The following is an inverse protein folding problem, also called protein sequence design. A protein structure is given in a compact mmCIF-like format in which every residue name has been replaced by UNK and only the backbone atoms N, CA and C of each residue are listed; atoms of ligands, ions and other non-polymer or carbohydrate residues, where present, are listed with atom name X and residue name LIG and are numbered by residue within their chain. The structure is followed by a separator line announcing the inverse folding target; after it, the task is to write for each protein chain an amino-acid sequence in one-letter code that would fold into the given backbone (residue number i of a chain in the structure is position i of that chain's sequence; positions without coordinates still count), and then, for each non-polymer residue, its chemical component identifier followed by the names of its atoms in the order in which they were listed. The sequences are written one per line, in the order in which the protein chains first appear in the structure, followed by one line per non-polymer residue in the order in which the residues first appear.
data_IF_591949005231
#
_entry.id   IF_591949005231
#
_cell.length_a   1.000
_cell.length_b   1.000
_cell.length_c   1.000
_cell.angle_alpha   90.00
_cell.angle_beta   90.00
_cell.angle_gamma   90.00
#
_symmetry.space_group_name_H-M   'P 1'
#
loop_
_entity.id
_entity.type
_entity.pdbx_description
1 polymer ?
#
# COMPACT_ATOMS: atom_id res chain seq x y z
N UNK A 1 -4.14 14.87 11.78
CA UNK A 1 -5.14 14.95 12.62
C UNK A 1 -4.21 14.80 13.86
N UNK A 2 -5.09 16.13 15.11
CA UNK A 2 -4.28 16.28 16.42
C UNK A 2 -5.57 15.80 17.08
N UNK A 3 -5.69 15.46 18.65
CA UNK A 3 -6.60 14.97 19.35
C UNK A 3 -6.25 16.75 20.06
N UNK A 4 -7.46 17.04 19.98
CA UNK A 4 -7.79 18.27 21.34
C UNK A 4 -7.67 18.87 22.38
N UNK A 5 -7.84 17.12 22.84
CA UNK A 5 -7.83 16.96 24.52
C UNK A 5 -6.15 16.71 24.82
N UNK A 6 -5.33 16.31 24.24
CA UNK A 6 -3.68 16.06 24.53
C UNK A 6 -3.12 17.05 24.83
N UNK A 7 -2.76 17.18 25.78
CA UNK A 7 -1.28 18.63 26.53
C UNK A 7 -0.64 18.85 25.70
N UNK A 8 0.19 17.85 24.47
CA UNK A 8 0.65 18.65 23.47
C UNK A 8 -0.18 19.16 22.38
N UNK A 9 -1.35 19.10 21.81
CA UNK A 9 -2.13 19.96 20.95
C UNK A 9 -1.93 21.53 20.95
N UNK A 10 -1.60 21.69 19.55
CA UNK A 10 -1.05 22.85 18.97
C UNK A 10 0.55 23.27 19.64
N UNK A 11 1.19 22.43 19.91
CA UNK A 11 2.73 22.35 19.98
C UNK A 11 3.71 22.48 19.22
N UNK A 12 3.67 22.66 17.93
CA UNK A 12 3.80 22.76 16.61
C UNK A 12 4.20 24.30 16.57
N UNK A 13 3.33 25.06 17.04
CA UNK A 13 3.85 26.15 16.82
C UNK A 13 4.59 27.37 17.97
N UNK A 14 4.85 26.75 18.77
CA UNK A 14 5.86 26.63 20.22
C UNK A 14 6.82 25.57 20.82
N UNK A 15 7.31 24.83 19.65
CA UNK A 15 8.43 23.42 19.94
C UNK A 15 9.42 24.11 20.81
N UNK A 16 10.15 25.06 20.73
CA UNK A 16 11.35 25.72 21.21
C UNK A 16 10.94 26.21 22.40
N UNK A 17 9.71 26.56 22.95
CA UNK A 17 9.64 26.58 24.09
C UNK A 17 8.76 25.27 25.12
N UNK A 18 8.32 24.50 24.27
CA UNK A 18 7.55 23.08 25.23
C UNK A 18 8.54 22.18 24.99
N UNK A 19 9.46 21.86 23.90
CA UNK A 19 10.45 20.48 24.17
C UNK A 19 11.35 21.01 25.24
N UNK A 20 11.96 21.50 25.90
CA UNK A 20 12.94 21.91 26.86
C UNK A 20 12.49 21.56 28.24
N UNK A 21 11.12 21.19 27.95
CA UNK A 21 9.89 20.50 29.45
C UNK A 21 10.30 19.29 29.28
N UNK A 22 11.19 18.23 28.23
CA UNK A 22 11.13 16.95 28.43
C UNK A 22 12.18 16.48 27.91
N UNK A 23 13.07 15.26 28.64
CA UNK A 23 14.20 14.61 27.98
C UNK A 23 14.03 13.87 27.01
N UNK A 24 12.89 13.62 26.87
CA UNK A 24 12.68 12.80 25.62
C UNK A 24 11.27 13.08 24.83
N UNK A 25 11.49 13.37 23.25
CA UNK A 25 10.58 13.77 22.39
C UNK A 25 10.35 12.65 21.60
N UNK A 26 9.23 11.84 21.67
CA UNK A 26 9.17 10.84 19.93
C UNK A 26 8.29 11.72 18.96
N UNK A 27 8.99 12.05 17.97
CA UNK A 27 8.73 12.61 16.84
C UNK A 27 8.22 11.60 15.58
N UNK A 28 6.95 11.55 15.04
CA UNK A 28 6.51 10.85 13.52
C UNK A 28 7.72 11.39 12.79
N UNK A 29 7.40 11.15 11.40
CA UNK A 29 8.36 11.18 10.50
C UNK A 29 7.59 12.14 9.54
N UNK A 30 6.69 13.05 10.49
CA UNK A 30 6.02 14.28 9.72
C UNK A 30 6.71 15.75 10.61
N UNK A 31 8.10 15.57 11.17
CA UNK A 31 8.74 16.61 11.63
C UNK A 31 10.13 16.81 10.50
N UNK A 32 10.00 15.96 9.70
CA UNK A 32 11.01 16.40 9.01
C UNK A 32 10.53 17.78 7.86
N UNK A 33 9.36 18.44 7.84
CA UNK A 33 8.65 19.28 7.71
C UNK A 33 8.52 20.40 8.52
N UNK A 34 8.40 21.75 7.57
CA UNK A 34 7.79 22.81 8.73
C UNK A 34 7.97 23.21 10.09
N UNK A 35 9.11 22.55 10.86
CA UNK A 35 9.53 22.95 12.05
C UNK A 35 11.56 22.76 11.97
N UNK A 36 11.75 23.49 13.07
CA UNK A 36 13.40 23.86 13.46
C UNK A 36 13.08 23.97 15.12
N UNK A 37 14.20 22.84 15.13
CA UNK A 37 14.75 23.21 16.86
C UNK A 37 15.58 23.42 17.07
N UNK A 38 15.56 24.95 17.92
CA UNK A 38 16.96 25.64 17.79
C UNK A 38 17.11 25.70 19.11
N UNK A 39 16.97 24.55 20.08
CA UNK A 39 17.22 24.40 21.40
C UNK A 39 18.73 24.24 21.51
N UNK A 40 19.58 24.96 22.55
CA UNK A 40 20.88 24.60 22.72
C UNK A 40 21.23 23.57 23.78
N UNK A 41 22.29 23.06 24.11
CA UNK A 41 22.98 22.13 25.84
C UNK A 41 21.40 21.20 26.22
N UNK A 42 20.77 21.19 25.75
CA UNK A 42 19.48 20.21 25.97
C UNK A 42 19.38 19.27 25.82
N UNK A 43 19.19 18.50 24.41
CA UNK A 43 19.17 17.20 24.12
C UNK A 43 20.83 16.85 23.59
N UNK A 44 20.45 15.44 23.84
CA UNK A 44 22.47 14.85 24.18
C UNK A 44 22.03 13.87 22.98
N UNK A 45 21.57 14.11 22.08
CA UNK A 45 21.75 12.77 20.78
C UNK A 45 20.33 12.98 20.07
N UNK A 46 20.11 12.64 19.03
CA UNK A 46 19.22 12.30 17.95
C UNK A 46 18.66 11.15 17.78
N UNK A 47 18.04 10.18 17.70
CA UNK A 47 17.67 8.82 17.33
C UNK A 47 16.63 8.39 15.97
N UNK A 48 16.72 8.15 15.19
CA UNK A 48 16.17 7.77 14.14
C UNK A 48 16.30 6.02 13.55
N UNK A 49 15.35 5.55 13.55
CA UNK A 49 14.79 4.34 12.95
C UNK A 49 14.20 4.63 11.51
N UNK A 50 15.02 4.55 10.67
CA UNK A 50 14.69 4.22 9.36
C UNK A 50 14.20 2.73 9.06
N UNK A 51 13.45 2.30 9.27
CA UNK A 51 12.56 1.27 8.60
C UNK A 51 12.52 0.89 7.11
N UNK A 52 12.40 1.68 6.12
CA UNK A 52 12.52 2.00 4.47
C UNK A 52 11.08 2.72 4.34
N UNK A 53 9.73 3.17 5.39
CA UNK A 53 8.65 3.86 5.02
C UNK A 53 8.45 5.33 4.50
N UNK A 54 9.92 5.70 4.38
CA UNK A 54 9.83 7.40 4.31
C UNK A 54 10.98 6.98 3.35
N UNK A 55 10.89 8.30 2.37
CA UNK A 55 12.39 8.41 1.39
C UNK A 55 13.71 8.77 2.43
N UNK A 56 15.44 8.01 1.45
CA UNK A 56 16.30 8.49 2.12
C UNK A 56 16.53 10.10 2.46
N UNK A 57 16.23 10.90 1.18
CA UNK A 57 15.83 12.76 1.59
C UNK A 57 15.03 12.76 3.16
N UNK A 58 14.16 12.19 3.09
CA UNK A 58 13.13 12.43 4.35
C UNK A 58 13.71 12.13 5.90
N UNK A 59 14.84 10.66 5.82
CA UNK A 59 15.45 10.66 7.04
C UNK A 59 16.44 11.44 7.19
N UNK A 60 17.16 11.65 6.36
CA UNK A 60 17.87 13.09 6.40
C UNK A 60 17.69 14.24 6.70
N UNK A 61 16.17 14.90 6.57
CA UNK A 61 15.74 16.26 7.20
C UNK A 61 15.48 15.84 8.30
N UNK A 62 14.82 14.58 8.50
CA UNK A 62 13.75 14.13 10.49
C UNK A 62 15.32 14.82 11.17
N UNK A 63 16.40 13.87 10.98
CA UNK A 63 17.57 14.42 12.13
C UNK A 63 18.28 15.38 12.33
N UNK A 64 18.12 16.18 11.01
CA UNK A 64 18.91 17.42 10.65
C UNK A 64 17.69 18.83 11.34
N UNK A 65 16.47 18.18 11.78
CA UNK A 65 15.40 19.15 12.56
C UNK A 65 16.34 19.98 13.91
N UNK A 66 16.85 18.96 15.05
CA UNK A 66 17.41 19.12 15.51
C UNK A 66 19.05 19.88 15.22
N UNK A 67 18.85 21.36 15.59
CA UNK A 67 19.99 22.23 15.10
C UNK A 67 21.43 22.22 15.52
N UNK A 68 21.49 21.96 17.32
CA UNK A 68 21.87 21.80 17.93
C UNK A 68 23.49 20.36 17.33
N UNK A 69 24.89 20.89 17.97
CA UNK A 69 25.64 19.64 17.29
C UNK A 69 26.13 18.65 17.95
N UNK A 70 24.80 17.47 18.33
CA UNK A 70 24.59 16.48 18.80
C UNK A 70 25.12 15.28 18.20
N UNK A 71 25.62 13.76 18.93
CA UNK A 71 25.57 12.38 18.14
C UNK A 71 24.04 11.97 17.44
N UNK A 72 24.14 11.69 15.99
CA UNK A 72 23.10 11.27 15.20
C UNK A 72 23.14 9.55 15.45
N UNK A 73 22.08 8.93 16.16
CA UNK A 73 21.99 7.85 16.08
C UNK A 73 20.90 7.10 15.04
N UNK A 74 21.39 5.90 14.08
CA UNK A 74 20.51 5.91 12.64
C UNK A 74 20.89 4.62 12.96
N UNK A 75 19.43 3.44 13.37
CA UNK A 75 19.45 2.42 12.17
C UNK A 75 18.56 2.22 11.43
N UNK A 76 19.13 1.98 10.39
CA UNK A 76 18.17 1.88 8.73
C UNK A 76 18.36 0.59 8.27
N UNK A 77 16.82 0.17 7.54
CA UNK A 77 16.85 -0.81 6.76
C UNK A 77 17.93 -1.11 6.07
N UNK A 78 17.92 -2.48 5.34
CA UNK A 78 19.12 -2.51 4.01
C UNK A 78 17.81 -2.30 2.62
N UNK A 79 16.83 -2.30 2.39
CA UNK A 79 16.02 -2.05 1.52
C UNK A 79 14.59 -1.16 2.11
N UNK A 80 14.29 -0.58 1.17
CA UNK A 80 12.66 0.52 1.44
C UNK A 80 11.73 -0.53 1.64
N UNK A 81 10.54 -0.19 1.94
CA UNK A 81 8.96 -0.71 1.80
C UNK A 81 8.26 -0.54 0.53
N UNK A 82 8.73 0.50 -0.14
CA UNK A 82 7.63 0.67 -1.31
C UNK A 82 8.91 1.31 -2.68
N UNK A 83 8.08 1.48 -3.58
CA UNK A 83 8.68 2.17 -5.33
C UNK A 83 7.25 2.74 -5.47
N UNK A 84 7.82 4.09 -6.09
CA UNK A 84 6.79 4.47 -7.00
C UNK A 84 6.88 4.26 -8.69
N UNK A 85 5.45 4.29 -8.96
CA UNK A 85 5.34 3.48 -9.86
C UNK A 85 5.07 2.37 -10.21
N UNK A 86 5.96 1.69 -11.54
CA UNK A 86 6.62 0.23 -11.63
C UNK A 86 7.81 -0.18 -10.70
N UNK A 87 8.16 0.93 -10.33
CA UNK A 87 9.44 0.83 -9.27
C UNK A 87 10.76 1.14 -10.46
N UNK A 88 10.90 1.48 -11.46
CA UNK A 88 11.54 2.25 -12.40
C UNK A 88 12.65 3.17 -11.99
N UNK A 89 14.47 3.06 -11.54
CA UNK A 89 14.60 4.36 -11.58
C UNK A 89 15.46 4.92 -13.06
N UNK A 90 14.96 4.59 -13.95
CA UNK A 90 14.92 5.34 -14.89
C UNK A 90 13.42 6.48 -15.36
N UNK A 91 13.91 7.80 -15.67
CA UNK A 91 12.88 8.50 -15.63
C UNK A 91 12.05 8.17 -17.36
N UNK A 92 12.61 7.91 -18.18
CA UNK A 92 11.91 7.35 -19.58
C UNK A 92 10.89 6.53 -19.22
N UNK A 93 11.30 5.15 -18.48
CA UNK A 93 10.74 3.81 -18.14
C UNK A 93 9.75 4.31 -17.55
N UNK A 94 9.71 5.08 -16.48
CA UNK A 94 8.62 5.96 -15.46
C UNK A 94 7.17 6.15 -16.56
N UNK A 95 7.80 7.15 -17.20
CA UNK A 95 7.33 7.86 -18.15
C UNK A 95 5.87 7.29 -19.48
N UNK A 96 7.09 6.19 -20.14
CA UNK A 96 6.70 5.52 -20.55
C UNK A 96 5.84 4.53 -20.16
N UNK A 97 5.60 3.63 -19.47
CA UNK A 97 4.82 3.16 -18.66
C UNK A 97 3.33 3.58 -17.88
N UNK A 98 3.59 5.10 -17.67
CA UNK A 98 2.39 6.12 -17.17
C UNK A 98 1.83 5.99 -18.75
N UNK A 99 2.30 6.48 -19.44
CA UNK A 99 1.65 7.05 -21.08
C UNK A 99 1.16 5.94 -21.32
N UNK A 100 1.52 4.53 -21.67
CA UNK A 100 1.06 3.35 -22.19
C UNK A 100 -0.26 2.91 -20.93
N UNK A 101 -0.38 2.95 -19.97
CA UNK A 101 -1.03 2.23 -19.21
C UNK A 101 -2.31 3.52 -19.47
N UNK A 102 -1.62 5.12 -19.35
CA UNK A 102 -3.08 5.58 -19.73
C UNK A 102 -3.65 5.10 -21.27
N UNK A 103 -3.22 5.04 -22.20
CA UNK A 103 -3.95 4.82 -23.24
C UNK A 103 -4.72 3.36 -23.58
N UNK A 104 -4.17 2.41 -22.65
CA UNK A 104 -4.77 1.76 -22.39
C UNK A 104 -5.92 1.78 -21.33
N UNK A 105 -6.27 2.38 -20.36
CA UNK A 105 -7.21 2.61 -19.56
C UNK A 105 -8.01 3.38 -20.67
N UNK A 106 -8.20 4.25 -21.64
CA UNK A 106 -9.12 5.10 -22.18
C UNK A 106 -9.51 4.32 -23.24
N UNK A 107 -8.61 3.50 -23.89
CA UNK A 107 -9.66 2.21 -24.46
C UNK A 107 -10.12 1.26 -24.21
N UNK A 108 -10.09 0.84 -22.94
CA UNK A 108 -10.80 0.07 -22.14
C UNK A 108 -12.30 0.86 -22.02
N UNK A 109 -11.94 2.43 -21.72
CA UNK A 109 -13.18 3.25 -21.30
C UNK A 109 -14.55 3.31 -22.83
N UNK A 110 -13.56 3.78 -23.39
CA UNK A 110 -14.53 3.79 -24.59
C UNK A 110 -15.01 2.55 -25.43
N UNK A 111 -14.38 1.26 -25.20
CA UNK A 111 -15.49 0.20 -25.00
C UNK A 111 -16.49 0.21 -24.41
N UNK A 112 -16.73 1.06 -23.45
CA UNK A 112 -18.06 0.95 -22.14
C UNK A 112 -18.63 2.07 -22.50
N UNK A 113 -18.61 2.62 -23.87
CA UNK A 113 -19.88 4.26 -23.94
C UNK A 113 -19.20 5.65 -23.68
N UNK A 114 -17.68 5.37 -23.12
CA UNK A 114 -17.03 6.38 -22.97
C UNK A 114 -16.78 7.32 -24.30
N UNK A 115 -16.95 8.64 -24.38
CA UNK A 115 -16.71 9.48 -25.62
C UNK A 115 -16.41 10.81 -25.11
N UNK A 116 -15.91 10.83 -23.76
CA UNK A 116 -15.44 12.13 -23.46
C UNK A 116 -14.34 12.75 -23.88
N UNK A 117 -13.37 13.78 -24.16
CA UNK A 117 -12.36 14.37 -24.53
C UNK A 117 -11.33 13.87 -23.21
N UNK A 118 -10.16 13.19 -23.48
CA UNK A 118 -9.72 13.38 -22.04
C UNK A 118 -7.96 13.79 -22.61
N UNK A 119 -8.02 15.25 -21.89
CA UNK A 119 -6.48 15.91 -22.44
C UNK A 119 -5.50 14.83 -20.91
N UNK A 120 -5.15 14.14 -21.80
CA UNK A 120 -4.15 13.11 -20.97
C UNK A 120 -2.47 13.72 -21.26
N UNK A 121 -2.79 14.99 -21.79
CA UNK A 121 -1.30 15.49 -22.09
C UNK A 121 -1.02 16.87 -20.57
N UNK A 122 -1.97 17.15 -19.78
CA UNK A 122 -2.07 18.28 -18.83
C UNK A 122 -0.80 18.13 -17.83
N UNK A 123 -0.10 19.28 -18.23
CA UNK A 123 0.93 19.75 -17.24
C UNK A 123 2.36 18.57 -17.49
N UNK A 124 2.83 18.68 -18.94
CA UNK A 124 4.35 17.59 -18.82
C UNK A 124 5.18 17.73 -18.07
N UNK A 125 5.13 19.10 -17.59
CA UNK A 125 6.23 19.41 -17.01
C UNK A 125 6.28 18.76 -15.05
N UNK A 126 4.92 18.88 -14.79
CA UNK A 126 4.68 18.08 -13.57
C UNK A 126 4.98 16.66 -13.70
N UNK A 127 4.23 15.62 -14.53
CA UNK A 127 4.43 14.77 -14.50
C UNK A 127 5.72 14.16 -15.17
N UNK A 128 7.07 14.62 -15.62
CA UNK A 128 8.44 14.58 -15.80
C UNK A 128 8.79 15.08 -14.39
N UNK A 129 8.40 16.13 -13.70
CA UNK A 129 9.15 16.31 -12.00
C UNK A 129 8.69 14.90 -11.65
N UNK A 130 7.67 14.46 -11.21
CA UNK A 130 6.69 13.28 -10.57
C UNK A 130 7.80 12.04 -11.53
N UNK A 131 8.41 11.56 -12.64
CA UNK A 131 8.92 10.79 -12.69
C UNK A 131 10.82 11.32 -12.62
N UNK A 132 11.07 12.47 -12.44
CA UNK A 132 12.41 12.40 -11.87
C UNK A 132 12.42 12.46 -9.97
N UNK A 133 11.63 12.76 -9.14
CA UNK A 133 11.17 12.44 -8.17
C UNK A 133 11.12 10.73 -7.86
N UNK A 134 10.24 9.99 -8.79
CA UNK A 134 9.62 8.71 -8.32
C UNK A 134 11.47 7.86 -8.97
N UNK A 135 12.01 8.32 -9.48
CA UNK A 135 13.16 7.64 -10.06
C UNK A 135 14.63 7.66 -9.33
N UNK A 136 14.65 8.79 -8.36
CA UNK A 136 15.37 9.06 -7.33
C UNK A 136 14.82 8.45 -6.17
N UNK A 137 13.82 8.37 -5.91
CA UNK A 137 13.34 7.42 -4.62
C UNK A 137 13.06 6.06 -5.03
N UNK A 138 13.38 5.31 -6.00
CA UNK A 138 13.39 4.05 -6.37
C UNK A 138 14.69 3.58 -5.90
N UNK A 139 15.44 4.87 -6.67
CA UNK A 139 16.95 4.37 -6.63
C UNK A 139 17.50 4.45 -4.67
N UNK A 140 17.43 5.02 -3.92
CA UNK A 140 17.39 5.12 -2.42
C UNK A 140 16.71 4.36 -1.93
N UNK A 141 15.30 3.49 -2.50
CA UNK A 141 14.77 2.81 -1.61
C UNK A 141 15.71 0.96 -2.01
N UNK A 142 15.92 1.25 -3.20
CA UNK A 142 16.92 -0.04 -3.46
C UNK A 142 18.17 -0.32 -2.58
N UNK A 143 18.58 0.78 -1.98
CA UNK A 143 20.04 0.45 -1.53
C UNK A 143 20.03 1.59 -0.17
N UNK A 144 18.96 1.16 0.59
CA UNK A 144 18.24 2.14 1.34
C UNK A 144 19.13 2.52 2.55
N UNK A 145 20.34 1.69 3.45
CA UNK A 145 20.96 2.16 3.97
C UNK A 145 22.00 2.46 3.51
N UNK A 146 22.64 2.19 2.83
CA UNK A 146 23.60 2.67 1.62
C UNK A 146 23.36 4.09 1.52
N UNK A 147 22.54 4.06 0.90
CA UNK A 147 22.20 5.60 0.52
C UNK A 147 22.20 6.65 1.66
N UNK A 148 21.39 6.07 2.24
CA UNK A 148 21.51 7.27 4.03
C UNK A 148 22.82 7.49 4.04
N UNK A 149 23.68 6.30 4.02
CA UNK A 149 24.98 6.38 4.83
C UNK A 149 26.10 7.34 3.87
N UNK A 150 25.74 7.36 2.50
CA UNK A 150 26.25 8.02 1.48
C UNK A 150 26.48 9.52 1.28
N UNK A 151 24.90 9.38 1.58
CA UNK A 151 24.22 11.20 1.54
C UNK A 151 24.54 11.95 2.56
N UNK A 152 24.31 11.40 3.77
CA UNK A 152 25.34 11.70 5.32
C UNK A 152 26.91 12.45 4.98
N UNK A 153 27.37 11.12 4.22
CA UNK A 153 28.57 11.89 4.37
C UNK A 153 28.81 12.91 3.43
N UNK A 154 28.22 12.99 2.20
CA UNK A 154 28.11 14.16 1.74
C UNK A 154 28.05 15.60 2.23
N UNK A 155 27.31 15.41 3.29
CA UNK A 155 26.66 16.47 3.83
C UNK A 155 27.57 16.73 4.57
N UNK A 156 28.87 15.90 5.03
CA UNK A 156 30.09 16.50 6.37
C UNK A 156 30.02 15.56 7.34
N UNK A 157 28.83 14.69 7.68
CA UNK A 157 28.93 13.56 8.53
C UNK A 157 29.84 12.89 8.84
N UNK A 158 30.64 12.48 9.81
CA UNK A 158 31.21 11.21 10.02
C UNK A 158 30.79 10.21 10.72
N UNK A 159 30.88 9.25 9.83
CA UNK A 159 29.60 8.24 9.90
C UNK A 159 30.86 7.13 11.21
N UNK A 160 30.54 6.64 12.29
CA UNK A 160 31.00 5.40 13.27
C UNK A 160 30.11 4.35 13.15
N UNK A 161 30.49 3.03 12.65
CA UNK A 161 29.85 1.99 13.03
C UNK A 161 29.26 1.49 14.57
N UNK A 162 28.00 1.37 14.72
CA UNK A 162 27.63 0.86 16.20
C UNK A 162 28.55 -0.84 16.37
N UNK A 163 29.10 -1.10 17.39
CA UNK A 163 29.38 -2.42 17.76
C UNK A 163 27.90 -3.20 17.95
N UNK A 164 27.85 -4.01 17.55
CA UNK A 164 26.54 -4.93 18.21
C UNK A 164 26.67 -5.55 19.70
N UNK A 165 25.78 -4.99 20.68
CA UNK A 165 25.90 -5.77 21.87
C UNK A 165 24.63 -6.86 21.69
N UNK A 166 25.09 -8.20 22.60
CA UNK A 166 24.57 -9.43 22.17
C UNK A 166 23.17 -10.04 22.69
N UNK A 167 23.36 -9.17 24.20
CA UNK A 167 22.07 -9.90 24.09
C UNK A 167 20.45 -8.85 24.29
N UNK A 168 19.57 -8.81 23.88
CA UNK A 168 18.23 -8.07 23.81
C UNK A 168 17.14 -8.98 23.52
N UNK A 169 17.22 -10.38 23.57
CA UNK A 169 15.75 -11.34 23.68
C UNK A 169 14.61 -11.08 24.49
N UNK A 170 14.61 -10.97 25.54
CA UNK A 170 14.27 -10.33 26.55
C UNK A 170 13.62 -9.04 26.28
N UNK A 171 14.12 -8.00 25.62
CA UNK A 171 13.35 -6.72 25.54
C UNK A 171 13.06 -6.84 23.74
N UNK A 172 13.41 -7.85 23.28
CA UNK A 172 12.86 -7.73 21.75
C UNK A 172 11.14 -8.42 22.35
N UNK A 173 11.58 -9.68 23.20
CA UNK A 173 10.02 -10.24 23.34
C UNK A 173 8.98 -9.34 24.14
N UNK A 174 9.61 -8.49 24.97
CA UNK A 174 8.32 -7.74 25.83
C UNK A 174 8.03 -6.40 24.33
N UNK A 175 8.84 -5.97 23.81
CA UNK A 175 8.33 -4.63 22.58
C UNK A 175 7.71 -5.94 22.20
N UNK A 176 7.30 -7.07 21.43
CA UNK A 176 6.69 -7.82 20.70
C UNK A 176 5.24 -7.65 21.13
N UNK A 177 5.51 -8.70 22.81
CA UNK A 177 4.23 -8.42 23.44
C UNK A 177 3.25 -7.51 23.49
N UNK A 178 4.22 -5.83 23.82
CA UNK A 178 3.72 -4.90 24.09
C UNK A 178 2.96 -4.52 23.10
N UNK A 179 3.80 -4.02 21.79
CA UNK A 179 3.06 -3.92 20.89
C UNK A 179 1.58 -4.76 19.62
N UNK A 180 1.61 -6.35 20.39
CA UNK A 180 0.54 -7.03 19.78
C UNK A 180 -0.38 -6.87 20.91
N UNK A 181 -0.38 -6.52 22.20
CA UNK A 181 -1.20 -6.28 23.04
C UNK A 181 -2.16 -4.68 22.72
N UNK A 182 -1.11 -3.43 23.01
CA UNK A 182 -1.91 -2.61 22.20
C UNK A 182 -2.45 -2.25 20.72
N UNK A 183 -1.97 -3.63 20.03
CA UNK A 183 -2.67 -3.22 18.72
C UNK A 183 -4.13 -4.13 18.30
N UNK A 184 -4.15 -5.24 19.99
CA UNK A 184 -5.16 -6.39 20.08
C UNK A 184 -6.57 -5.19 20.65
N UNK A 185 -5.67 -4.35 21.78
CA UNK A 185 -7.01 -2.96 22.46
C UNK A 185 -7.29 -2.75 21.29
N UNK A 186 -6.85 -1.59 20.60
CA UNK A 186 -7.10 -1.17 19.48
C UNK A 186 -8.26 -1.84 18.57
N UNK A 187 -8.19 -2.96 18.03
CA UNK A 187 -8.91 -3.34 17.34
C UNK A 187 -9.81 -3.71 18.07
N UNK A 188 -9.79 -4.41 19.03
CA UNK A 188 -11.06 -3.90 19.98
C UNK A 188 -11.82 -3.15 20.37
N UNK A 189 -11.43 -2.00 20.40
CA UNK A 189 -11.63 -0.24 20.67
C UNK A 189 -12.68 0.08 19.95
N UNK A 190 -12.22 -0.21 17.88
CA UNK A 190 -12.50 0.10 16.75
C UNK A 190 -14.06 -0.58 17.00
N UNK A 191 -13.83 -2.38 17.14
CA UNK A 191 -15.17 -3.36 17.17
C UNK A 191 -16.23 -2.90 18.22
N UNK A 192 -16.03 -2.49 18.92
CA UNK A 192 -17.13 -2.11 20.09
C UNK A 192 -17.80 -0.82 20.19
N UNK A 193 -17.05 0.40 19.34
CA UNK A 193 -18.14 1.53 19.13
C UNK A 193 -19.10 1.14 18.37
N UNK A 194 -20.07 1.90 18.99
CA UNK A 194 -21.05 1.69 17.74
C UNK A 194 -21.26 2.62 15.99
N UNK A 195 -21.55 1.64 15.31
CA UNK A 195 -21.45 2.28 13.83
C UNK A 195 -22.31 3.87 14.07
N UNK A 196 -21.99 5.00 13.54
CA UNK A 196 -22.68 5.96 13.56
C UNK A 196 -23.39 5.72 11.96
N UNK A 197 -24.38 6.89 12.49
CA UNK A 197 -24.96 7.25 11.10
C UNK A 197 -24.37 7.68 9.93
N UNK A 198 -24.75 7.67 8.97
CA UNK A 198 -24.22 8.59 7.51
C UNK A 198 -24.04 10.03 8.00
N UNK A 199 -25.29 10.37 8.66
CA UNK A 199 -25.01 11.89 8.90
C UNK A 199 -23.36 12.50 10.22
N UNK A 200 -23.21 11.24 10.88
CA UNK A 200 -22.18 11.13 12.49
C UNK A 200 -21.44 11.29 11.36
N UNK A 201 -20.80 10.24 10.17
CA UNK A 201 -19.87 9.68 9.93
C UNK A 201 -19.40 10.83 8.35
N UNK A 202 -20.19 11.45 8.05
CA UNK A 202 -19.83 13.04 6.70
C UNK A 202 -19.28 14.06 8.21
N UNK A 203 -19.81 14.16 9.14
CA UNK A 203 -19.11 15.34 10.51
C UNK A 203 -18.05 14.72 10.58
N UNK A 204 -17.93 13.32 11.17
CA UNK A 204 -16.37 13.22 11.47
C UNK A 204 -15.41 13.59 10.13
N UNK A 205 -15.97 12.83 8.84
CA UNK A 205 -15.02 13.18 7.63
C UNK A 205 -14.52 14.77 7.62
N UNK A 206 -15.25 15.74 7.79
CA UNK A 206 -15.33 16.92 7.78
C UNK A 206 -14.44 17.70 8.48
N UNK A 207 -14.09 16.88 10.09
CA UNK A 207 -13.70 16.93 11.25
C UNK A 207 -12.27 17.59 10.81
N UNK A 208 -11.72 18.68 10.88
CA UNK A 208 -10.21 18.26 11.06
C UNK A 208 -9.63 18.18 12.17
N UNK A 209 -9.97 18.00 13.11
CA UNK A 209 -9.11 17.83 14.72
C UNK A 209 -9.98 16.70 15.08
N UNK A 210 -9.70 15.37 15.99
CA UNK A 210 -10.65 14.61 16.36
C UNK A 210 -10.14 13.96 17.33
N UNK A 211 -10.98 13.76 18.53
CA UNK A 211 -10.37 12.95 19.84
C UNK A 211 -10.78 11.18 19.53
N UNK A 212 -9.89 10.84 20.01
CA UNK A 212 -9.75 9.44 20.29
C UNK A 212 -11.04 8.48 19.78
N UNK A 213 -11.91 9.01 20.70
CA UNK A 213 -13.00 8.00 20.52
C UNK A 213 -13.98 8.93 18.95
N UNK A 214 -13.46 9.72 18.48
CA UNK A 214 -14.16 10.16 17.44
C UNK A 214 -13.55 9.38 16.24
N UNK A 215 -11.90 9.19 16.58
CA UNK A 215 -11.11 8.46 15.40
C UNK A 215 -11.28 7.23 15.50
N UNK A 216 -12.23 6.51 16.44
CA UNK A 216 -12.74 5.31 16.78
C UNK A 216 -13.62 4.99 15.56
N UNK A 217 -14.93 5.91 15.91
CA UNK A 217 -16.04 6.10 15.27
C UNK A 217 -15.56 6.20 14.32
N UNK A 218 -15.04 6.67 13.47
CA UNK A 218 -14.88 7.05 11.81
C UNK A 218 -13.94 5.91 11.56
N UNK A 219 -13.00 5.32 12.16
CA UNK A 219 -12.25 3.57 11.80
C UNK A 219 -13.94 2.65 11.58
N UNK A 220 -14.77 2.84 12.39
CA UNK A 220 -15.83 1.68 12.71
C UNK A 220 -16.63 1.80 11.28
N UNK A 221 -16.88 3.28 11.46
CA UNK A 221 -18.16 3.55 10.08
C UNK A 221 -17.32 3.61 9.12
N UNK A 222 -16.23 3.26 8.76
CA UNK A 222 -15.74 3.15 7.50
C UNK A 222 -15.77 1.80 7.34
N UNK A 223 -15.02 0.80 7.71
CA UNK A 223 -15.07 -0.71 8.14
C UNK A 223 -16.55 -1.38 7.70
N UNK A 224 -17.50 -0.65 8.83
CA UNK A 224 -18.74 -0.97 8.22
C UNK A 224 -19.53 -0.79 6.79
N UNK A 225 -19.25 0.59 6.29
CA UNK A 225 -19.78 0.94 5.14
C UNK A 225 -18.95 0.50 4.08
N UNK A 226 -17.71 0.11 4.06
CA UNK A 226 -16.89 -0.63 3.09
C UNK A 226 -16.78 -1.97 2.92
N UNK A 227 -17.07 -2.95 3.86
CA UNK A 227 -17.63 -4.29 3.67
C UNK A 227 -19.30 -4.75 4.02
N UNK A 228 -19.81 -3.62 4.44
CA UNK A 228 -21.31 -4.30 4.52
C UNK A 228 -21.51 -5.24 5.87
N UNK A 229 -20.56 -5.95 6.88
CA UNK A 229 -20.38 -6.84 7.51
C UNK A 229 -20.09 -6.43 9.11
N UNK A 230 -20.53 -7.21 10.23
CA UNK A 230 -20.10 -6.56 10.86
C UNK A 230 -18.73 -6.53 11.21
N UNK A 231 -17.98 -5.33 11.79
CA UNK A 231 -17.03 -4.68 12.41
C UNK A 231 -16.15 -5.37 13.40
N UNK A 232 -15.49 -6.55 13.28
CA UNK A 232 -15.09 -7.48 14.21
C UNK A 232 -13.44 -6.77 14.36
N UNK A 233 -12.27 -7.53 15.39
CA UNK A 233 -11.09 -6.96 15.76
C UNK A 233 -10.41 -7.72 14.47
N UNK A 234 -10.74 -9.03 14.25
CA UNK A 234 -10.45 -9.71 12.67
C UNK A 234 -10.63 -9.26 11.58
N UNK A 235 -11.67 -8.53 11.20
CA UNK A 235 -12.36 -7.27 10.24
C UNK A 235 -10.94 -6.23 10.22
N UNK A 236 -10.62 -5.78 11.20
CA UNK A 236 -9.51 -4.08 11.39
C UNK A 236 -8.63 -4.85 10.97
N UNK A 237 -7.86 -6.07 11.66
CA UNK A 237 -6.83 -6.39 11.21
C UNK A 237 -6.31 -6.95 9.56
N UNK A 238 -7.10 -7.48 9.20
CA UNK A 238 -7.60 -7.98 7.81
C UNK A 238 -7.91 -6.70 6.60
N UNK A 239 -8.14 -5.42 7.28
CA UNK A 239 -8.38 -4.60 6.44
C UNK A 239 -6.99 -3.80 6.78
N UNK A 240 -6.22 -3.53 7.92
CA UNK A 240 -4.88 -2.82 7.96
C UNK A 240 -3.66 -3.36 7.02
N UNK A 241 -4.17 -4.87 6.56
CA UNK A 241 -3.00 -5.34 5.70
C UNK A 241 -3.43 -5.32 4.29
N UNK A 242 -4.73 -4.55 4.11
CA UNK A 242 -4.94 -3.97 2.74
C UNK A 242 -5.52 -5.01 1.66
N UNK A 243 -6.66 -5.63 2.74
CA UNK A 243 -7.66 -6.83 2.15
C UNK A 243 -9.05 -6.31 1.86
N UNK A 244 -9.21 -4.79 1.15
CA UNK A 244 -10.28 -4.65 0.97
C UNK A 244 -9.89 -4.08 -0.97
N UNK A 245 -8.48 -4.13 -1.31
CA UNK A 245 -8.03 -3.98 -2.26
C UNK A 245 -8.19 -5.26 -3.30
N UNK A 246 -7.47 -6.17 -2.20
CA UNK A 246 -7.30 -7.63 -2.64
C UNK A 246 -9.12 -8.19 -3.10
N UNK A 247 -10.15 -8.18 -1.87
CA UNK A 247 -11.64 -8.04 -2.30
C UNK A 247 -11.66 -7.31 -3.84
N UNK A 248 -11.45 -6.38 -3.37
CA UNK A 248 -11.88 -5.73 -4.80
C UNK A 248 -11.58 -5.87 -6.31
N UNK A 249 -10.50 -6.75 -6.02
CA UNK A 249 -10.07 -6.88 -7.61
C UNK A 249 -10.92 -8.48 -8.13
N UNK A 250 -11.02 -9.31 -6.47
CA UNK A 250 -11.63 -10.25 -6.98
C UNK A 250 -12.72 -10.26 -7.08
N UNK A 251 -13.61 -9.58 -6.71
CA UNK A 251 -15.29 -9.05 -6.81
C UNK A 251 -15.08 -8.89 -8.36
N UNK A 252 -14.59 -8.13 -9.37
CA UNK A 252 -14.37 -7.61 -10.32
C UNK A 252 -14.16 -8.76 -11.33
N UNK A 253 -13.08 -9.30 -10.79
CA UNK A 253 -13.18 -10.64 -11.70
C UNK A 253 -13.56 -11.85 -11.93
N UNK A 254 -14.65 -11.53 -11.06
CA UNK A 254 -15.76 -12.63 -10.37
C UNK A 254 -17.25 -12.08 -10.36
N UNK A 255 -17.66 -12.44 -9.57
CA UNK A 255 -19.49 -12.00 -9.52
C UNK A 255 -19.92 -10.64 -9.61
N UNK A 256 -18.72 -9.39 -9.67
CA UNK A 256 -19.12 -8.42 -9.80
C UNK A 256 -19.12 -7.64 -11.43
N UNK A 257 -18.17 -8.56 -12.20
CA UNK A 257 -17.62 -8.26 -13.91
C UNK A 257 -18.76 -7.46 -14.25
N UNK A 258 -19.95 -7.80 -14.26
CA UNK A 258 -20.97 -6.62 -14.60
C UNK A 258 -20.94 -5.33 -14.60
N UNK A 259 -20.36 -5.08 -13.63
CA UNK A 259 -20.24 -3.29 -12.44
C UNK A 259 -19.07 -3.43 -12.85
N UNK A 260 -17.84 -3.70 -13.40
CA UNK A 260 -16.62 -2.86 -13.46
C UNK A 260 -16.30 -2.08 -14.86
N UNK A 261 -17.14 -2.29 -15.53
CA UNK A 261 -16.99 -0.97 -16.48
C UNK A 261 -17.76 0.61 -16.20
N UNK A 262 -19.12 0.31 -15.59
CA UNK A 262 -19.55 1.35 -15.00
C UNK A 262 -18.85 2.09 -13.83
N UNK A 263 -18.38 1.38 -13.01
CA UNK A 263 -17.51 1.95 -11.77
C UNK A 263 -15.84 2.61 -12.23
N UNK A 264 -15.65 1.68 -13.41
CA UNK A 264 -14.20 2.39 -14.36
C UNK A 264 -14.66 4.18 -14.53
N UNK A 265 -16.29 3.83 -15.37
CA UNK A 265 -16.67 5.29 -16.09
C UNK A 265 -16.36 6.17 -14.91
N UNK A 266 -17.16 5.97 -13.66
CA UNK A 266 -17.98 6.60 -12.77
C UNK A 266 -16.23 7.42 -11.99
N UNK A 267 -15.17 6.51 -12.07
CA UNK A 267 -14.11 7.07 -11.67
C UNK A 267 -13.33 8.00 -12.59
N UNK A 268 -13.33 7.60 -13.76
CA UNK A 268 -12.78 8.55 -14.89
C UNK A 268 -13.75 9.86 -15.17
N UNK A 269 -14.83 9.97 -14.74
CA UNK A 269 -15.91 10.99 -14.67
C UNK A 269 -15.56 12.09 -13.65
N UNK A 270 -15.61 11.24 -12.60
CA UNK A 270 -15.23 12.34 -11.43
C UNK A 270 -13.85 12.89 -10.98
N UNK A 271 -13.03 12.31 -12.07
CA UNK A 271 -11.71 12.99 -12.68
C UNK A 271 -11.45 14.27 -13.16
N UNK A 272 -12.45 13.84 -14.26
CA UNK A 272 -12.19 15.09 -14.94
C UNK A 272 -13.17 15.96 -15.02
N UNK A 273 -14.37 16.19 -14.10
CA UNK A 273 -14.89 17.20 -13.66
C UNK A 273 -14.19 17.80 -12.63
N UNK A 274 -13.66 17.49 -11.62
CA UNK A 274 -12.28 17.55 -11.01
C UNK A 274 -10.89 18.36 -11.58
N UNK A 275 -10.78 17.85 -12.94
CA UNK A 275 -9.48 18.64 -13.30
C UNK A 275 -10.04 19.32 -14.60
N UNK A 276 -11.55 19.52 -14.93
CA UNK A 276 -12.07 20.38 -16.08
C UNK A 276 -11.46 19.94 -17.55
N UNK A 277 -11.58 18.63 -17.57
CA UNK A 277 -11.19 17.53 -18.44
C UNK A 277 -10.19 17.45 -18.61
N UNK A 278 -8.99 17.49 -17.71
CA UNK A 278 -7.60 17.19 -17.85
C UNK A 278 -7.36 16.32 -16.70
N UNK A 279 -6.30 15.19 -17.09
CA UNK A 279 -5.97 14.02 -15.90
C UNK A 279 -4.40 14.08 -15.87
N UNK A 280 -4.42 14.27 -14.60
CA UNK A 280 -3.13 13.53 -14.48
C UNK A 280 -2.79 12.03 -14.29
N UNK A 281 -1.85 11.21 -15.24
CA UNK A 281 -1.73 10.42 -15.40
C UNK A 281 -1.57 9.34 -14.61
N UNK A 282 -0.62 9.78 -13.34
CA UNK A 282 -0.46 8.23 -12.47
C UNK A 282 -1.71 8.28 -11.70
N UNK A 283 -2.30 9.38 -11.05
CA UNK A 283 -3.79 9.14 -10.22
C UNK A 283 -4.74 8.63 -10.98
N UNK A 284 -4.94 8.73 -12.44
CA UNK A 284 -5.80 8.18 -12.95
C UNK A 284 -5.85 6.72 -13.16
N UNK A 285 -4.70 6.14 -13.55
CA UNK A 285 -4.17 4.92 -14.34
C UNK A 285 -4.47 4.14 -12.28
N UNK A 286 -4.09 4.99 -11.53
CA UNK A 286 -4.60 4.23 -9.83
C UNK A 286 -5.72 3.97 -10.13
N UNK A 287 -6.73 4.92 -10.39
CA UNK A 287 -8.20 4.78 -10.03
C UNK A 287 -8.89 3.44 -10.87
N UNK A 288 -8.08 3.35 -12.23
CA UNK A 288 -8.78 2.40 -13.03
C UNK A 288 -8.51 0.33 -12.86
N UNK A 289 -9.38 -0.23 -12.97
CA UNK A 289 -9.19 -1.52 -12.25
C UNK A 289 -9.82 -2.35 -13.74
N UNK A 290 -9.91 -1.56 -14.77
CA UNK A 290 -10.30 -2.91 -15.94
C UNK A 290 -8.88 -3.23 -16.64
N UNK A 291 -7.75 -2.67 -16.83
CA UNK A 291 -6.83 -3.48 -16.93
C UNK A 291 -6.11 -4.40 -16.06
N UNK A 292 -6.48 -4.13 -14.62
CA UNK A 292 -5.68 -5.26 -13.57
C UNK A 292 -6.43 -6.43 -14.28
N UNK A 293 -8.20 -6.38 -14.23
CA UNK A 293 -8.91 -7.56 -14.03
C UNK A 293 -8.57 -8.11 -15.64
N UNK A 294 -8.53 -7.14 -16.45
CA UNK A 294 -8.27 -8.43 -17.98
C UNK A 294 -7.08 -8.86 -18.07
N UNK A 295 -5.80 -8.25 -17.45
CA UNK A 295 -4.93 -8.84 -17.47
C UNK A 295 -4.57 -10.32 -16.37
N UNK A 296 -5.36 -10.27 -15.57
CA UNK A 296 -5.39 -11.57 -14.58
C UNK A 296 -6.26 -12.38 -15.61
N UNK A 297 -7.57 -12.17 -16.33
CA UNK A 297 -8.36 -12.96 -17.26
C UNK A 297 -7.35 -13.40 -18.34
N UNK A 298 -6.47 -12.60 -18.92
CA UNK A 298 -5.57 -13.28 -19.95
C UNK A 298 -4.64 -14.01 -19.34
N UNK A 299 -3.90 -13.63 -18.43
CA UNK A 299 -3.06 -15.05 -17.71
C UNK A 299 -4.07 -15.83 -17.14
N UNK A 300 -5.51 -16.46 -17.32
CA UNK A 300 -6.44 -17.27 -16.85
C UNK A 300 -6.54 -17.94 -15.45
N UNK A 301 -6.40 -16.58 -14.55
CA UNK A 301 -6.16 -16.80 -13.44
C UNK A 301 -7.89 -17.60 -12.63
N UNK A 302 -8.55 -17.21 -13.13
CA UNK A 302 -10.04 -17.16 -13.20
C UNK A 302 -9.94 -19.57 -12.71
N UNK A 303 -8.92 -19.86 -13.68
CA UNK A 303 -9.08 -21.34 -13.96
C UNK A 303 -8.32 -22.17 -13.10
N UNK A 304 -7.68 -21.16 -12.10
CA UNK A 304 -6.78 -21.80 -10.95
C UNK A 304 -8.36 -22.07 -9.49
N UNK A 305 -9.59 -21.86 -9.87
CA UNK A 305 -10.50 -21.48 -9.16
C UNK A 305 -11.03 -22.93 -9.02
N UNK A 306 -11.14 -24.15 -9.61
CA UNK A 306 -11.38 -25.22 -9.81
C UNK A 306 -11.23 -26.04 -8.50
N UNK A 307 -12.35 -25.88 -7.74
CA UNK A 307 -12.62 -26.69 -6.03
C UNK A 307 -11.59 -28.43 -6.79
N UNK A 308 -11.70 -28.83 -7.47
CA UNK A 308 -10.91 -30.09 -7.71
C UNK A 308 -9.71 -30.46 -8.18
N UNK A 309 -9.01 -29.32 -8.64
CA UNK A 309 -7.81 -29.23 -9.07
C UNK A 309 -6.89 -29.21 -8.19
N UNK A 310 -5.83 -30.24 -8.77
CA UNK A 310 -4.16 -30.21 -7.93
C UNK A 310 -3.22 -29.97 -8.84
N UNK A 311 -2.79 -28.91 -8.41
CA UNK A 311 -1.67 -28.47 -9.00
C UNK A 311 -0.25 -29.09 -8.74
N UNK A 312 0.58 -29.22 -9.72
CA UNK A 312 2.36 -29.74 -9.43
C UNK A 312 2.76 -28.34 -10.14
N UNK A 313 4.34 -28.02 -10.28
CA UNK A 313 4.64 -27.46 -11.17
C UNK A 313 5.06 -28.00 -12.27
N UNK A 314 4.93 -29.11 -12.65
CA UNK A 314 4.56 -29.71 -14.09
C UNK A 314 3.29 -29.78 -14.89
N UNK A 315 1.97 -28.75 -13.99
CA UNK A 315 0.55 -28.79 -14.32
C UNK A 315 0.86 -28.00 -15.27
N UNK A 316 0.10 -28.19 -16.71
CA UNK A 316 0.16 -27.90 -18.08
C UNK A 316 -0.54 -25.89 -17.65
N UNK A 317 -1.47 -26.22 -16.91
CA UNK A 317 -2.36 -24.86 -16.91
C UNK A 317 -0.72 -23.79 -15.91
N UNK A 318 -0.41 -24.38 -15.40
CA UNK A 318 0.58 -23.46 -14.37
C UNK A 318 1.95 -22.95 -15.34
N UNK A 319 2.21 -23.78 -16.06
CA UNK A 319 3.03 -24.01 -17.02
C UNK A 319 2.93 -22.94 -18.21
N UNK A 320 1.44 -23.26 -18.88
CA UNK A 320 0.90 -21.75 -19.75
C UNK A 320 1.29 -20.39 -19.22
N UNK A 321 0.32 -20.41 -18.13
CA UNK A 321 0.54 -18.84 -17.01
C UNK A 321 1.65 -18.59 -16.99
N UNK A 322 2.67 -19.21 -16.55
CA UNK A 322 4.02 -18.82 -16.43
C UNK A 322 5.14 -18.21 -17.70
N UNK A 323 4.76 -19.12 -18.29
CA UNK A 323 5.56 -18.66 -19.90
C UNK A 323 4.71 -17.58 -20.48
N UNK A 324 3.50 -17.01 -20.13
CA UNK A 324 2.64 -15.86 -20.76
C UNK A 324 3.16 -14.62 -19.71
N UNK A 325 3.59 -15.14 -18.67
CA UNK A 325 3.67 -14.42 -17.71
C UNK A 325 5.39 -13.86 -17.74
N UNK A 326 6.49 -14.97 -17.59
CA UNK A 326 7.65 -14.25 -18.32
C UNK A 326 7.78 -13.64 -19.55
N UNK A 327 6.83 -13.65 -20.30
CA UNK A 327 7.13 -12.94 -21.72
C UNK A 327 6.37 -11.74 -21.56
N UNK A 328 5.68 -10.95 -21.00
CA UNK A 328 5.03 -10.32 -20.49
C UNK A 328 5.18 -9.48 -18.77
N UNK A 329 6.67 -9.19 -18.58
CA UNK A 329 7.04 -9.16 -17.16
C UNK A 329 6.75 -7.71 -17.01
N UNK A 330 7.70 -7.12 -18.25
CA UNK A 330 6.87 -5.42 -18.12
C UNK A 330 5.60 -4.62 -18.01
N UNK A 331 4.77 -5.60 -18.80
CA UNK A 331 3.57 -5.24 -19.07
C UNK A 331 2.94 -5.48 -17.75
N UNK A 332 3.11 -6.60 -17.11
CA UNK A 332 2.44 -6.67 -15.59
C UNK A 332 3.30 -6.18 -14.53
N UNK A 333 4.42 -6.31 -14.55
CA UNK A 333 4.97 -5.14 -13.36
C UNK A 333 4.10 -3.75 -13.33
N UNK A 334 3.81 -3.26 -14.89
CA UNK A 334 3.54 -1.99 -14.80
C UNK A 334 1.62 -1.68 -14.72
N UNK A 335 1.29 -3.49 -14.67
CA UNK A 335 -0.31 -3.14 -14.69
C UNK A 335 -0.44 -3.76 -13.18
N UNK A 336 -0.13 -4.82 -12.93
CA UNK A 336 -0.30 -5.47 -11.68
C UNK A 336 0.95 -4.79 -10.32
N UNK A 337 1.76 -4.34 -10.69
CA UNK A 337 2.49 -4.30 -9.90
C UNK A 337 3.03 -5.23 -9.53
N UNK A 338 3.11 -6.08 -10.08
CA UNK A 338 4.15 -7.74 -9.65
C UNK A 338 5.06 -7.69 -10.29
N UNK A 339 6.16 -7.78 -9.99
CA UNK A 339 7.66 -8.16 -10.68
C UNK A 339 8.02 -9.85 -10.64
N UNK A 340 8.29 -9.93 -11.85
CA UNK A 340 8.04 -11.89 -12.40
C UNK A 340 9.36 -11.73 -12.52
N UNK A 341 10.24 -12.75 -11.91
CA UNK A 341 11.75 -13.27 -12.91
C UNK A 341 11.94 -14.41 -13.62
N UNK A 342 12.49 -14.57 -14.54
CA UNK A 342 12.82 -15.63 -15.53
C UNK A 342 13.17 -17.00 -14.67
N UNK A 343 13.64 -16.86 -13.30
CA UNK A 343 14.07 -17.93 -12.21
C UNK A 343 12.57 -18.13 -11.98
N UNK A 344 11.64 -17.63 -11.53
CA UNK A 344 10.34 -18.15 -10.59
C UNK A 344 9.80 -19.39 -11.58
N UNK A 345 9.34 -20.20 -10.13
CA UNK A 345 8.66 -21.67 -11.03
C UNK A 345 7.11 -21.02 -11.02
N UNK A 346 6.66 -22.19 -12.11
CA UNK A 346 5.22 -22.16 -12.06
C UNK A 346 4.37 -22.01 -10.94
N UNK A 347 4.57 -22.08 -10.73
CA UNK A 347 3.58 -22.44 -9.09
C UNK A 347 4.10 -21.23 -8.38
N UNK A 348 4.80 -20.43 -7.86
CA UNK A 348 5.43 -19.00 -7.39
C UNK A 348 4.98 -18.28 -8.21
N UNK A 349 4.90 -17.86 -9.37
CA UNK A 349 4.70 -17.18 -10.30
C UNK A 349 2.76 -17.13 -9.86
N UNK A 350 2.13 -18.51 -9.91
CA UNK A 350 0.71 -18.89 -9.44
C UNK A 350 0.35 -18.21 -8.15
N UNK A 351 0.86 -18.31 -7.69
CA UNK A 351 1.30 -18.08 -5.79
C UNK A 351 1.47 -16.28 -5.86
N UNK A 352 2.29 -15.75 -6.66
CA UNK A 352 2.40 -14.14 -6.58
C UNK A 352 1.41 -13.65 -7.26
N UNK A 353 0.20 -14.00 -8.62
CA UNK A 353 -0.78 -13.46 -8.71
C UNK A 353 -1.87 -13.49 -8.39
N UNK A 354 -2.40 -14.65 -7.53
CA UNK A 354 -3.29 -15.57 -6.39
C UNK A 354 -3.17 -14.45 -5.71
N UNK A 355 -1.91 -13.78 -4.64
CA UNK A 355 -1.82 -12.75 -3.64
C UNK A 355 -2.41 -11.28 -3.95
N UNK A 356 -2.54 -11.41 -5.51
CA UNK A 356 -2.89 -9.93 -5.61
C UNK A 356 -4.82 -9.99 -5.01
N UNK A 357 -4.97 -10.82 -5.14
CA UNK A 357 -6.65 -11.27 -4.53
C UNK A 357 -7.25 -12.04 -3.34
N UNK A 358 -5.72 -11.87 -2.74
CA UNK A 358 -5.99 -12.23 -1.41
C UNK A 358 -5.94 -13.90 -0.90
N UNK A 359 -5.80 -14.11 -2.19
CA UNK A 359 -5.56 -15.82 -2.39
C UNK A 359 -4.47 -16.88 -1.97
N UNK A 360 -4.45 -17.96 -1.69
CA UNK A 360 -3.51 -18.65 -2.28
C UNK A 360 -3.67 -20.16 -2.40
N UNK A 361 -3.07 -20.89 -3.15
CA UNK A 361 -3.04 -22.83 -3.34
C UNK A 361 -2.95 -23.34 -2.16
N UNK A 362 -3.76 -24.27 -1.31
CA UNK A 362 -3.67 -24.92 -0.17
C UNK A 362 -2.49 -25.92 -0.54
N UNK A 363 -1.21 -25.90 0.41
CA UNK A 363 -0.38 -27.18 0.11
C UNK A 363 -0.92 -28.25 0.77
N UNK A 364 -0.86 -29.53 -0.28
CA UNK A 364 -1.23 -30.64 0.14
C UNK A 364 0.15 -31.74 0.56
N UNK A 365 1.53 -31.36 0.08
CA UNK A 365 2.57 -32.21 0.29
C UNK A 365 3.46 -32.24 -0.44
N UNK A 366 4.88 -33.21 -0.50
CA UNK A 366 5.64 -33.82 -1.07
C UNK A 366 5.01 -35.09 -1.68
N UNK A 367 5.25 -35.14 -2.55
CA UNK A 367 4.87 -36.64 -3.45
C UNK A 367 6.06 -37.18 -4.35
N UNK A 368 6.39 -38.52 -4.60
CA UNK A 368 6.86 -39.05 -5.78
C UNK A 368 8.45 -40.04 -4.73
N UNK A 369 9.19 -40.40 -5.30
CA UNK A 369 10.33 -40.99 -4.85
C UNK A 369 10.92 -40.45 -4.49
N UNK A 370 12.31 -40.88 -4.12
CA UNK A 370 13.10 -39.52 -2.89
C UNK A 370 14.29 -39.11 -4.35
N UNK A 371 14.62 -39.85 -5.27
CA UNK A 371 15.09 -38.60 -6.18
C UNK A 371 14.20 -37.63 -7.25
N UNK A 372 12.58 -37.85 -7.06
CA UNK A 372 11.67 -36.93 -8.02
C UNK A 372 10.69 -37.13 -7.21
N UNK A 373 11.30 -36.32 -6.03
CA UNK A 373 9.78 -35.44 -5.09
C UNK A 373 9.69 -34.15 -5.31
N UNK A 374 8.01 -34.22 -6.15
CA UNK A 374 7.41 -32.61 -6.23
C UNK A 374 6.34 -32.01 -5.14
N UNK A 375 5.97 -31.26 -5.23
CA UNK A 375 5.25 -30.83 -4.77
C UNK A 375 3.76 -30.34 -4.81
N UNK A 376 2.88 -30.72 -4.10
CA UNK A 376 1.24 -30.62 -5.19
C UNK A 376 0.82 -29.24 -4.01
N UNK A 377 -0.26 -29.04 -4.61
CA UNK A 377 -1.34 -28.05 -4.35
C UNK A 377 -2.74 -28.30 -4.92
N UNK A 378 -3.46 -27.84 -3.73
CA UNK A 378 -5.11 -28.66 -3.87
C UNK A 378 -5.54 -26.86 -4.50
N UNK A 379 -6.72 -26.86 -4.33
CA UNK A 379 -7.97 -25.56 -4.86
C UNK A 379 -7.11 -24.42 -3.97
N UNK A 380 -7.86 -23.33 -4.79
CA UNK A 380 -7.79 -21.69 -3.98
C UNK A 380 -8.63 -22.16 -3.04
N UNK A 381 -8.67 -21.90 -1.46
CA UNK A 381 -9.47 -22.52 -0.28
C UNK A 381 -10.32 -20.47 -0.02
N UNK A 382 -11.60 -20.26 -0.04
CA UNK A 382 -12.24 -19.58 0.40
C UNK A 382 -12.22 -19.20 1.63
N UNK A 383 -11.16 -19.32 2.59
CA UNK A 383 -11.48 -19.54 3.97
C UNK A 383 -11.85 -18.25 5.31
N UNK A 384 -12.95 -17.13 4.11
CA UNK A 384 -12.85 -15.87 4.91
C UNK A 384 -14.21 -15.70 4.60
N UNK A 385 -14.66 -14.34 5.34
CA UNK A 385 -15.89 -13.80 5.02
C UNK A 385 -16.09 -13.15 3.67
N UNK A 386 -15.39 -13.55 2.42
CA UNK A 386 -15.21 -12.46 1.43
C UNK A 386 -16.83 -12.94 0.78
N UNK A 387 -17.40 -13.91 0.97
CA UNK A 387 -18.37 -14.39 0.07
C UNK A 387 -19.62 -13.19 0.80
N UNK A 388 -20.03 -13.11 1.95
CA UNK A 388 -20.66 -12.14 2.60
C UNK A 388 -20.57 -10.75 2.04
N UNK A 389 -19.37 -10.20 2.54
CA UNK A 389 -19.02 -9.05 1.49
C UNK A 389 -19.36 -8.82 0.06
N UNK A 390 -19.17 -9.79 -0.71
CA UNK A 390 -19.70 -9.84 -2.15
C UNK A 390 -20.81 -10.13 -2.53
N UNK A 391 -21.93 -10.87 -1.67
CA UNK A 391 -23.35 -10.76 -1.49
C UNK A 391 -23.87 -9.34 -1.41
N UNK A 392 -23.25 -8.66 -0.30
CA UNK A 392 -23.57 -6.85 0.34
C UNK A 392 -23.24 -6.13 -1.18
N UNK A 393 -22.07 -6.10 -1.85
CA UNK A 393 -21.73 -5.55 -2.97
C UNK A 393 -22.51 -5.46 -4.61
N UNK A 394 -22.69 -6.95 -4.20
CA UNK A 394 -23.48 -7.17 -5.54
C UNK A 394 -25.15 -6.67 -5.63
N UNK A 395 -25.58 -6.98 -4.12
CA UNK A 395 -27.08 -6.43 -4.50
C UNK A 395 -26.85 -4.76 -3.94
N UNK A 396 -25.57 -3.89 -3.28
CA UNK A 396 -25.63 -2.76 -3.38
C UNK A 396 -25.62 -2.07 -5.11
N UNK A 397 -24.81 -2.69 -5.97
CA UNK A 397 -24.29 -2.30 -7.15
C UNK A 397 -25.45 -2.37 -8.34
N UNK A 398 -26.39 -3.86 -8.05
CA UNK A 398 -27.55 -4.19 -8.51
C UNK A 398 -28.93 -2.97 -8.29
N UNK A 399 -29.05 -2.41 -7.43
CA UNK A 399 -29.78 -1.49 -6.98
C UNK A 399 -29.70 -0.16 -7.67
N UNK A 400 -28.23 -0.28 -7.46
CA UNK A 400 -27.79 0.87 -8.18
C UNK A 400 -27.98 1.60 -9.91
N UNK A 401 -28.24 0.08 -10.01
CA UNK A 401 -27.74 -0.24 -11.98
C UNK A 401 -29.49 -0.33 -12.20
N UNK A 402 -30.75 -0.52 -11.50
CA UNK A 402 -31.54 -0.52 -11.37
C UNK A 402 -32.42 1.25 -11.00
N UNK A 403 -31.83 1.70 -10.08
CA UNK A 403 -31.88 3.73 -10.61
C UNK A 403 -31.87 4.25 -11.29
N UNK A 404 -30.40 3.78 -12.06
CA UNK A 404 -30.17 4.48 -13.67
C UNK A 404 -31.18 4.12 -14.75
#
# INVERSE_FOLDING_TARGET
MANPNHPAYGCIAHLNEILPQYDIVLASPSIETGVSIDIREHFTGVWAIASGGMPTNSVRQAIARVRDNVPRHIWAATRGLGRIGNGSTSVKNLLASQHKLTKLNIRLLAQSQFDDDVDSNFQPESLRTWAKLAARVNLGMGAYRESIIAELKIEGHRIVSATAQNDSSEIETAIKTTRDEQYQQHCEAVSLVTNPTDAEYQKLLDKRNKTEAELLAERHGRLARRYGIEVSPPLVKKDDRGWYLELMLHYYLTVGKQFLAERDLRRAKAQLDSGKGAIFQPSFNDSQLTAKVRMLEILGIKKLFDPEAIFSSSSELLVQIAELAKRNTWEIKTVLGVTISQKDTPIAIAQMLLRLLGLKMKYLGRFGSRQVRERYYGNVTLDDERIKVFEGWLSKDSSRKEMV
#
